data_IF_168964882234
#
_entry.id   IF_168964882234
#
_cell.length_a   1.000
_cell.length_b   1.000
_cell.length_c   1.000
_cell.angle_alpha   90.00
_cell.angle_beta   90.00
_cell.angle_gamma   90.00
#
_symmetry.space_group_name_H-M   'P 1'
#
loop_
_entity.id
_entity.type
_entity.pdbx_description
1 polymer ?
#
# COMPACT_ATOMS: atom_id res chain seq x y z
N UNK A 1 -3.40 -11.83 -14.54
CA UNK A 1 -2.85 -10.89 -14.87
C UNK A 1 -2.54 -10.92 -15.83
N UNK A 2 -1.84 -12.24 -16.36
CA UNK A 2 -1.23 -12.94 -17.85
C UNK A 2 -1.76 -12.36 -19.05
N UNK A 3 -2.90 -11.84 -19.20
CA UNK A 3 -3.24 -11.31 -20.81
C UNK A 3 -2.65 -10.12 -21.10
N UNK A 4 -2.65 -9.45 -20.24
CA UNK A 4 -1.84 -7.76 -20.33
C UNK A 4 -0.69 -8.00 -20.71
N UNK A 5 0.47 -8.91 -20.41
CA UNK A 5 1.65 -8.74 -21.22
C UNK A 5 2.05 -9.00 -22.28
N UNK A 6 1.29 -9.41 -22.83
CA UNK A 6 1.29 -10.23 -24.79
C UNK A 6 1.00 -9.05 -25.03
N UNK A 7 0.24 -7.44 -24.86
CA UNK A 7 0.01 -6.30 -25.05
C UNK A 7 1.04 -5.32 -25.02
N UNK A 8 1.44 -5.11 -24.03
CA UNK A 8 2.41 -4.48 -23.30
C UNK A 8 3.63 -5.25 -23.87
N UNK A 9 4.62 -4.68 -24.49
CA UNK A 9 5.95 -5.09 -25.23
C UNK A 9 6.82 -5.04 -23.95
N UNK A 10 7.03 -6.03 -23.11
CA UNK A 10 7.64 -5.91 -21.92
C UNK A 10 9.10 -6.92 -22.11
N UNK A 11 9.89 -6.21 -22.72
CA UNK A 11 11.23 -6.48 -22.95
C UNK A 11 12.04 -6.37 -21.17
N UNK A 12 11.85 -7.49 -20.61
CA UNK A 12 13.17 -7.49 -19.63
C UNK A 12 13.93 -7.89 -20.08
N UNK A 13 14.91 -7.11 -20.30
CA UNK A 13 16.57 -7.37 -20.32
C UNK A 13 17.00 -7.53 -19.26
N UNK A 14 17.81 -8.52 -19.16
CA UNK A 14 18.35 -8.96 -17.90
C UNK A 14 19.44 -8.06 -17.41
N UNK A 15 20.27 -7.39 -17.95
CA UNK A 15 21.50 -6.15 -17.45
C UNK A 15 20.34 -4.97 -17.12
N UNK A 16 18.94 -4.70 -16.97
CA UNK A 16 18.31 -3.36 -16.29
C UNK A 16 18.31 -4.29 -14.83
N UNK A 17 17.76 -5.76 -14.90
CA UNK A 17 17.90 -6.31 -13.02
C UNK A 17 19.15 -6.37 -12.24
N UNK A 18 20.38 -6.50 -13.22
CA UNK A 18 21.65 -6.44 -12.65
C UNK A 18 22.06 -5.26 -11.98
N UNK A 19 21.46 -4.43 -12.72
CA UNK A 19 22.06 -2.83 -12.65
C UNK A 19 21.99 -2.59 -10.82
N UNK A 20 23.47 -2.60 -10.04
CA UNK A 20 23.51 -2.12 -8.56
C UNK A 20 22.21 -1.37 -7.89
N UNK A 21 21.35 -0.40 -8.99
CA UNK A 21 20.59 0.71 -8.03
C UNK A 21 19.09 -0.12 -8.26
N UNK A 22 19.16 -0.54 -8.92
CA UNK A 22 17.71 -1.62 -9.62
C UNK A 22 17.40 -2.62 -8.34
N UNK A 23 18.80 -3.39 -8.50
CA UNK A 23 18.94 -4.30 -7.23
C UNK A 23 18.65 -3.86 -6.00
N UNK A 24 18.73 -2.82 -5.80
CA UNK A 24 18.69 -2.26 -4.46
C UNK A 24 17.60 -1.72 -4.12
N UNK A 25 16.90 -1.17 -5.36
CA UNK A 25 15.26 -0.83 -4.66
C UNK A 25 14.32 -1.78 -5.16
N UNK A 26 14.70 -3.30 -5.39
CA UNK A 26 14.18 -4.58 -5.53
C UNK A 26 14.38 -5.30 -3.97
N UNK A 27 15.57 -5.14 -3.51
CA UNK A 27 15.75 -5.23 -2.27
C UNK A 27 15.40 -4.75 -1.10
N UNK A 28 15.05 -3.35 -1.55
CA UNK A 28 14.15 -2.80 -0.24
C UNK A 28 13.00 -2.59 -0.88
N UNK A 29 12.11 -2.41 -1.46
CA UNK A 29 10.78 -2.93 -1.85
C UNK A 29 10.67 -4.39 -1.01
N UNK A 30 11.52 -5.33 -1.24
CA UNK A 30 11.11 -6.61 -1.32
C UNK A 30 10.92 -6.88 0.74
N UNK A 31 12.08 -6.50 0.96
CA UNK A 31 12.37 -7.07 2.51
C UNK A 31 12.23 -5.57 3.65
N UNK A 32 12.35 -4.14 2.80
CA UNK A 32 11.74 -3.05 3.53
C UNK A 32 10.25 -2.86 3.44
N UNK A 33 9.22 -2.44 2.15
CA UNK A 33 7.88 -2.47 2.11
C UNK A 33 7.76 -3.37 2.88
N UNK A 34 7.88 -4.97 2.10
CA UNK A 34 6.97 -5.53 2.44
C UNK A 34 7.00 -6.76 3.22
N UNK A 35 8.38 -7.00 3.50
CA UNK A 35 8.94 -8.60 4.54
C UNK A 35 8.63 -7.52 6.27
N UNK A 36 8.61 -6.50 6.17
CA UNK A 36 8.45 -5.67 7.70
C UNK A 36 7.16 -5.22 7.42
N UNK A 37 6.47 -5.07 6.70
CA UNK A 37 4.90 -4.36 6.67
C UNK A 37 4.34 -6.18 6.68
N UNK A 38 4.43 -7.20 6.31
CA UNK A 38 3.46 -8.48 6.97
C UNK A 38 4.10 -9.21 8.01
N UNK A 39 4.99 -8.62 8.60
CA UNK A 39 5.83 -8.87 10.09
C UNK A 39 5.12 -7.80 11.07
N UNK A 40 5.32 -6.57 11.15
CA UNK A 40 4.51 -5.92 11.80
C UNK A 40 2.87 -6.09 12.01
N UNK A 41 2.47 -5.99 10.42
CA UNK A 41 1.01 -6.61 10.91
C UNK A 41 0.73 -8.13 11.15
N UNK A 42 1.37 -9.36 10.86
CA UNK A 42 1.19 -10.35 11.94
C UNK A 42 1.73 -10.27 13.68
N UNK A 43 2.32 -9.30 13.76
CA UNK A 43 2.13 -8.55 15.23
C UNK A 43 1.20 -8.15 15.55
N UNK A 44 0.78 -7.30 14.96
CA UNK A 44 -0.62 -6.37 14.84
C UNK A 44 -1.56 -7.01 15.15
N UNK A 45 -1.99 -8.34 14.25
CA UNK A 45 -3.31 -9.32 14.34
C UNK A 45 -2.71 -9.95 15.79
N UNK A 46 -1.61 -10.19 16.34
CA UNK A 46 -1.42 -11.23 16.91
C UNK A 46 -1.75 -10.55 18.30
N UNK A 47 -1.86 -9.66 18.46
CA UNK A 47 -1.77 -8.09 19.78
C UNK A 47 -3.43 -8.01 19.77
N UNK A 48 -3.73 -7.50 18.76
CA UNK A 48 -5.45 -6.80 18.56
C UNK A 48 -6.07 -7.88 18.58
N UNK A 49 -6.23 -8.90 17.85
CA UNK A 49 -6.74 -9.61 16.78
C UNK A 49 -6.97 -9.30 15.65
N UNK A 50 -7.66 -9.84 14.74
CA UNK A 50 -7.78 -10.15 13.37
C UNK A 50 -8.62 -8.99 12.91
N UNK A 51 -9.77 -8.55 13.98
CA UNK A 51 -10.88 -7.82 13.68
C UNK A 51 -10.50 -6.00 13.80
N UNK A 52 -9.94 -5.87 14.64
CA UNK A 52 -9.63 -4.82 15.04
C UNK A 52 -8.14 -4.27 14.32
N UNK A 53 -7.32 -5.33 13.97
CA UNK A 53 -6.10 -4.84 12.59
C UNK A 53 -6.66 -4.74 11.74
N UNK A 54 -7.41 -5.66 10.86
CA UNK A 54 -8.68 -5.29 9.55
C UNK A 54 -9.20 -3.92 9.45
N UNK A 55 -9.72 -3.34 10.61
CA UNK A 55 -10.27 -1.89 10.31
C UNK A 55 -9.11 -0.80 10.26
N UNK A 56 -7.93 -1.08 11.42
CA UNK A 56 -6.41 -0.11 10.95
C UNK A 56 -6.14 -0.17 9.13
N UNK A 57 -6.66 -1.10 8.44
CA UNK A 57 -5.76 -1.09 7.51
C UNK A 57 -6.77 -0.02 6.81
N UNK A 58 -8.08 0.27 7.08
CA UNK A 58 -8.71 1.75 5.90
C UNK A 58 -8.24 3.01 6.54
N UNK A 59 -7.32 3.13 7.57
CA UNK A 59 -6.41 4.18 8.16
C UNK A 59 -5.21 4.84 6.56
N UNK A 60 -4.96 3.37 6.15
CA UNK A 60 -4.18 3.72 5.29
C UNK A 60 -4.31 4.59 3.96
N UNK A 61 -5.38 4.36 3.71
CA UNK A 61 -5.44 5.87 2.49
C UNK A 61 -5.17 7.37 3.47
N UNK A 62 -5.75 7.19 4.41
CA UNK A 62 -5.69 8.85 4.89
C UNK A 62 -4.04 9.08 5.31
N UNK A 63 -3.62 7.80 5.68
CA UNK A 63 -2.00 7.87 6.25
C UNK A 63 -1.16 8.18 4.77
N UNK A 64 -1.45 7.61 4.22
CA UNK A 64 -1.07 7.56 2.76
C UNK A 64 -1.08 9.13 2.13
N UNK A 65 -2.28 9.47 1.90
CA UNK A 65 -2.47 10.74 1.58
C UNK A 65 -1.85 12.03 2.68
N UNK A 66 -1.89 11.81 3.36
CA UNK A 66 -1.29 13.13 4.25
C UNK A 66 0.42 12.35 3.81
N UNK A 67 0.66 11.48 3.82
CA UNK A 67 2.38 11.12 3.68
C UNK A 67 2.43 11.75 2.67
N UNK A 68 2.07 11.57 1.48
CA UNK A 68 2.11 11.97 -0.14
C UNK A 68 2.00 12.91 -0.08
N UNK A 69 1.55 14.03 0.70
CA UNK A 69 0.86 15.64 0.93
C UNK A 69 2.71 16.00 1.50
N UNK A 70 3.01 15.77 2.65
CA UNK A 70 4.02 16.19 3.44
C UNK A 70 5.35 15.27 2.33
N UNK A 71 5.50 14.42 1.81
CA UNK A 71 6.76 13.86 1.43
C UNK A 71 6.82 14.21 -0.47
N UNK A 72 5.70 14.59 -1.09
CA UNK A 72 5.87 14.72 -2.32
C UNK A 72 5.51 16.17 -2.66
N UNK A 73 4.90 17.12 -1.66
CA UNK A 73 4.77 18.41 -1.71
C UNK A 73 3.60 18.39 -2.81
N UNK A 74 2.85 17.04 -3.40
CA UNK A 74 1.41 17.19 -4.55
C UNK A 74 0.57 17.66 -3.61
N UNK A 75 -0.53 18.33 -4.32
CA UNK A 75 -1.67 19.32 -4.15
C UNK A 75 -2.57 17.84 -3.40
N UNK A 76 -3.14 17.86 -2.41
CA UNK A 76 -4.31 16.74 -2.39
C UNK A 76 -5.59 16.86 -2.91
N UNK A 77 -5.67 16.18 -3.94
CA UNK A 77 -6.46 16.25 -4.66
C UNK A 77 -8.18 16.49 -4.00
N UNK A 78 -8.96 17.36 -4.66
CA UNK A 78 -10.76 16.59 -3.92
C UNK A 78 -11.05 15.58 -3.82
N UNK A 79 -11.04 14.41 -5.05
CA UNK A 79 -11.00 13.14 -4.69
C UNK A 79 -10.30 12.42 -3.79
N UNK A 80 -8.89 12.75 -3.67
CA UNK A 80 -8.12 12.28 -2.70
C UNK A 80 -9.07 12.38 -1.57
N UNK A 81 -9.74 13.36 -1.05
CA UNK A 81 -10.14 13.74 0.27
C UNK A 81 -11.77 13.31 -0.31
N UNK A 82 -12.42 12.81 -0.87
CA UNK A 82 -13.53 11.84 -1.13
C UNK A 82 -13.32 10.68 -0.87
N UNK A 83 -12.06 10.23 -1.61
CA UNK A 83 -11.77 8.52 -1.57
C UNK A 83 -11.54 8.35 0.11
N UNK A 84 -10.76 9.03 0.85
CA UNK A 84 -10.62 9.22 2.37
C UNK A 84 -12.34 8.88 2.72
N UNK A 85 -12.81 9.74 2.61
CA UNK A 85 -14.20 9.85 3.44
C UNK A 85 -15.29 9.10 3.15
N UNK A 86 -15.39 8.06 1.98
CA UNK A 86 -15.65 7.38 1.44
C UNK A 86 -15.41 5.55 2.07
N UNK A 87 -13.90 5.43 2.28
CA UNK A 87 -13.44 4.84 3.05
C UNK A 87 -13.90 4.38 4.35
N UNK A 88 -13.75 5.99 5.31
CA UNK A 88 -13.88 6.10 6.65
C UNK A 88 -15.57 5.80 7.04
N UNK A 89 -16.58 6.26 5.56
CA UNK A 89 -17.98 5.44 5.61
C UNK A 89 -18.05 3.84 5.95
N UNK A 90 -17.58 3.62 4.66
CA UNK A 90 -17.17 2.10 4.71
C UNK A 90 -16.81 1.72 5.63
N UNK A 91 -15.87 1.97 6.90
CA UNK A 91 -15.50 1.32 8.29
C UNK A 91 -16.54 1.49 8.99
N UNK A 92 -17.04 2.81 9.02
CA UNK A 92 -17.96 3.18 10.01
C UNK A 92 -19.30 2.19 9.73
N UNK A 93 -19.83 1.77 8.34
CA UNK A 93 -20.78 0.93 8.50
C UNK A 93 -20.23 -0.40 8.49
N UNK A 94 -19.36 -1.25 8.22
CA UNK A 94 -18.63 -2.26 8.85
C UNK A 94 -18.92 -2.39 10.08
N UNK A 95 -17.99 -1.90 11.03
CA UNK A 95 -18.23 -1.75 12.54
C UNK A 95 -19.26 -1.74 13.40
N UNK A 96 -20.37 -1.33 12.77
CA UNK A 96 -21.71 -1.30 12.96
C UNK A 96 -22.83 -2.71 13.05
N UNK A 97 -21.69 -3.62 12.13
CA UNK A 97 -22.20 -4.97 11.52
C UNK A 97 -21.72 -5.75 12.63
N UNK A 98 -20.51 -5.49 13.10
CA UNK A 98 -20.17 -6.71 14.05
C UNK A 98 -20.37 -6.59 15.57
#
# INVERSE_FOLDING_TARGET
MVPAILIMDFHVTLDRIINPLNLCNLLFLGLGASALCFVTWNLAVKLLGSVRTSVYIYMVPVITTVSSAIILKEPVTITAVCGILLTLAGLFLSERRS
#
